data_IF_369093889276
#
_entry.id   IF_369093889276
#
_cell.length_a   1.000
_cell.length_b   1.000
_cell.length_c   1.000
_cell.angle_alpha   90.00
_cell.angle_beta   90.00
_cell.angle_gamma   90.00
#
_symmetry.space_group_name_H-M   'P 1'
#
loop_
_entity.id
_entity.type
_entity.pdbx_description
1 polymer ?
#
# COMPACT_ATOMS: atom_id res chain seq x y z
N UNK A 1 21.76 45.67 3.45
CA UNK A 1 20.48 44.97 2.35
C UNK A 1 21.41 43.80 1.69
N UNK A 2 20.97 42.31 1.38
CA UNK A 2 20.85 41.48 0.92
C UNK A 2 21.82 39.83 1.68
N UNK A 3 20.98 39.60 2.71
CA UNK A 3 21.39 37.91 3.02
C UNK A 3 20.05 37.85 2.67
N UNK A 4 19.92 36.95 1.57
CA UNK A 4 19.66 35.65 1.31
C UNK A 4 18.00 35.14 2.17
N UNK A 5 16.82 35.82 0.12
CA UNK A 5 15.85 34.82 0.36
C UNK A 5 15.72 33.27 0.52
N UNK A 6 16.48 32.61 1.26
CA UNK A 6 17.21 30.83 0.87
C UNK A 6 16.78 30.28 2.71
N UNK A 7 15.63 30.94 3.31
CA UNK A 7 15.26 30.42 4.89
C UNK A 7 14.02 29.84 4.79
N UNK A 8 13.54 29.52 3.64
CA UNK A 8 12.11 28.78 3.72
C UNK A 8 11.76 27.64 3.43
N UNK A 9 12.55 26.89 2.86
CA UNK A 9 12.89 25.86 2.44
C UNK A 9 13.38 24.44 3.08
N UNK A 10 14.03 24.78 3.88
CA UNK A 10 15.23 23.80 4.51
C UNK A 10 14.22 23.77 6.05
N UNK A 11 13.75 24.48 6.30
CA UNK A 11 13.07 24.61 7.86
C UNK A 11 11.94 23.56 7.35
N UNK A 12 11.12 22.91 6.53
CA UNK A 12 10.16 22.36 6.21
C UNK A 12 9.95 20.92 6.01
N UNK A 13 11.53 20.67 6.01
CA UNK A 13 11.61 18.68 5.76
C UNK A 13 12.05 18.18 7.30
N UNK A 14 12.62 19.06 7.91
CA UNK A 14 13.20 17.84 9.62
C UNK A 14 11.68 18.27 10.74
N UNK A 15 10.61 18.68 9.96
CA UNK A 15 9.66 18.18 11.04
C UNK A 15 8.85 16.77 10.46
N UNK A 16 9.40 16.66 9.68
CA UNK A 16 9.25 14.74 9.45
C UNK A 16 8.07 14.19 8.89
N UNK A 17 6.81 15.05 9.01
CA UNK A 17 5.29 14.11 9.04
C UNK A 17 5.36 13.68 7.73
N UNK A 18 5.40 12.47 7.73
CA UNK A 18 5.23 11.95 5.89
C UNK A 18 3.55 11.71 5.60
N UNK A 19 3.20 12.06 6.00
CA UNK A 19 1.34 12.47 6.23
C UNK A 19 0.70 13.50 6.70
N UNK A 20 1.17 14.69 6.13
CA UNK A 20 0.45 16.12 7.34
C UNK A 20 -1.13 16.09 7.02
N UNK A 21 -1.53 16.32 8.33
CA UNK A 21 -2.81 16.06 8.96
C UNK A 21 -3.36 15.08 8.31
N UNK A 22 -2.67 13.95 8.55
CA UNK A 22 -3.10 12.31 8.28
C UNK A 22 -2.49 11.65 9.75
N UNK A 23 -0.72 11.63 9.59
CA UNK A 23 -0.24 10.89 10.42
C UNK A 23 -0.31 11.16 12.05
N UNK A 24 -0.66 12.02 12.32
CA UNK A 24 -1.15 12.52 14.22
C UNK A 24 -2.19 11.09 14.35
N UNK A 25 -3.11 10.58 13.42
CA UNK A 25 -4.31 9.79 13.59
C UNK A 25 -4.17 7.95 12.78
N UNK A 26 -2.81 7.94 12.67
CA UNK A 26 -2.75 6.90 11.91
C UNK A 26 -1.77 5.87 13.25
N UNK A 27 -2.43 4.67 13.45
CA UNK A 27 -2.25 3.81 14.20
C UNK A 27 -1.64 2.74 13.92
N UNK A 28 -0.91 1.58 13.87
CA UNK A 28 -0.42 0.55 13.53
C UNK A 28 -0.34 -0.69 15.03
N UNK A 29 -1.55 -1.46 15.08
CA UNK A 29 -1.61 -2.41 16.01
C UNK A 29 -0.22 -3.32 16.56
N UNK A 30 0.24 -3.55 17.33
CA UNK A 30 0.84 -4.71 18.16
C UNK A 30 0.37 -5.29 18.80
N UNK A 31 0.65 -6.60 18.81
CA UNK A 31 -0.04 -7.92 18.93
C UNK A 31 1.24 -8.72 18.82
N UNK A 32 1.38 -9.26 20.47
CA UNK A 32 2.47 -10.19 20.73
C UNK A 32 1.52 -11.74 20.99
N UNK A 33 1.72 -12.50 20.10
CA UNK A 33 1.25 -13.70 20.66
C UNK A 33 2.18 -14.66 20.83
N UNK A 34 3.33 -14.60 21.15
CA UNK A 34 4.08 -15.52 22.31
C UNK A 34 3.69 -16.01 23.34
N UNK A 35 4.11 -17.14 23.88
CA UNK A 35 4.45 -17.91 25.07
C UNK A 35 4.60 -16.98 26.06
N UNK A 36 4.06 -17.37 27.47
CA UNK A 36 4.54 -16.18 28.72
C UNK A 36 5.89 -16.65 28.51
N UNK A 37 6.54 -17.82 28.35
CA UNK A 37 7.99 -18.72 28.56
C UNK A 37 8.90 -17.88 27.24
N UNK A 38 8.42 -17.49 26.09
CA UNK A 38 9.18 -16.66 25.23
C UNK A 38 9.15 -15.19 25.48
N UNK A 39 8.26 -15.10 26.56
CA UNK A 39 8.49 -13.29 26.95
C UNK A 39 9.53 -12.98 27.28
N UNK A 40 10.31 -11.91 27.15
CA UNK A 40 11.32 -11.06 27.75
C UNK A 40 11.17 -10.01 27.74
N UNK A 41 10.91 -9.25 29.16
CA UNK A 41 10.85 -7.79 29.31
C UNK A 41 11.33 -7.01 28.81
N UNK A 42 10.74 -5.86 28.04
CA UNK A 42 11.45 -4.76 27.49
C UNK A 42 11.92 -5.03 25.76
N UNK A 43 11.36 -6.17 24.96
CA UNK A 43 11.43 -6.78 24.24
C UNK A 43 10.21 -6.27 23.62
N UNK A 44 9.93 -5.37 22.03
CA UNK A 44 8.75 -5.05 21.32
C UNK A 44 8.34 -6.21 20.38
N UNK A 45 6.85 -6.21 20.62
CA UNK A 45 6.32 -7.35 19.53
C UNK A 45 6.61 -7.03 18.02
N UNK A 46 6.27 -8.16 17.28
CA UNK A 46 6.63 -7.78 16.13
C UNK A 46 6.33 -7.03 15.08
N UNK A 47 6.86 -6.33 14.44
CA UNK A 47 5.91 -4.94 13.18
C UNK A 47 5.05 -5.69 12.37
N UNK A 48 4.76 -6.76 12.25
CA UNK A 48 4.12 -7.48 11.82
C UNK A 48 2.96 -8.34 12.29
N UNK A 49 1.73 -8.28 12.58
CA UNK A 49 0.78 -9.14 13.53
C UNK A 49 0.69 -10.12 12.01
N UNK A 50 0.62 -11.61 13.10
CA UNK A 50 0.20 -12.91 12.10
C UNK A 50 -1.20 -12.86 11.11
N UNK A 51 -0.91 -13.63 10.32
CA UNK A 51 -2.04 -13.85 9.65
C UNK A 51 -3.32 -13.91 10.15
N UNK A 52 -3.64 -14.85 10.96
CA UNK A 52 -4.85 -14.92 12.08
C UNK A 52 -5.06 -13.88 12.14
N UNK A 53 -4.26 -13.25 13.36
CA UNK A 53 -4.27 -11.66 13.83
C UNK A 53 -4.88 -11.10 13.23
N UNK A 54 -4.31 -10.78 12.29
CA UNK A 54 -4.27 -9.21 10.90
C UNK A 54 -5.85 -9.70 10.34
N UNK A 55 -5.94 -10.79 10.57
CA UNK A 55 -7.58 -11.18 9.70
C UNK A 55 -8.65 -11.12 10.65
N UNK A 56 -8.52 -10.98 12.03
CA UNK A 56 -9.45 -11.05 12.91
C UNK A 56 -9.34 -9.65 13.37
N UNK A 57 -8.58 -8.94 13.05
CA UNK A 57 -8.47 -7.37 13.62
C UNK A 57 -9.45 -6.54 12.11
N UNK A 58 -9.29 -7.12 11.11
CA UNK A 58 -9.77 -6.67 9.82
C UNK A 58 -11.01 -7.11 9.75
N UNK A 59 -11.44 -8.11 10.50
CA UNK A 59 -12.65 -8.84 10.38
C UNK A 59 -13.93 -7.98 11.54
N UNK A 60 -13.37 -7.43 12.51
CA UNK A 60 -13.32 -7.07 13.75
C UNK A 60 -14.35 -5.24 13.58
N UNK A 61 -13.17 -4.86 12.60
CA UNK A 61 -13.47 -3.39 11.66
C UNK A 61 -14.23 -2.48 13.42
N UNK A 62 -13.24 -2.55 14.12
CA UNK A 62 -13.47 -1.34 15.11
C UNK A 62 -12.69 -0.06 14.88
N UNK A 63 -11.81 0.50 14.15
CA UNK A 63 -11.49 1.75 13.63
C UNK A 63 -12.35 2.16 12.57
N UNK A 64 -12.40 3.51 12.76
CA UNK A 64 -13.24 4.28 11.08
C UNK A 64 -12.83 4.06 9.80
N UNK A 65 -11.34 3.51 10.01
CA UNK A 65 -10.71 3.06 8.70
C UNK A 65 -9.87 1.96 8.93
N UNK A 66 -9.76 0.95 7.75
CA UNK A 66 -8.91 -0.01 8.79
C UNK A 66 -8.11 -0.81 7.60
N UNK A 67 -6.70 -1.41 7.49
CA UNK A 67 -6.44 -1.54 6.44
C UNK A 67 -5.16 -2.55 6.32
N UNK A 68 -5.19 -3.76 6.48
CA UNK A 68 -4.55 -4.76 6.26
C UNK A 68 -3.55 -4.88 5.25
N UNK A 69 -1.97 -4.53 5.36
CA UNK A 69 -1.28 -4.50 4.65
C UNK A 69 0.20 -5.66 4.80
N UNK A 70 0.89 -5.74 3.21
CA UNK A 70 2.09 -6.42 3.82
C UNK A 70 2.63 -6.44 2.58
N UNK A 71 3.91 -5.74 2.45
CA UNK A 71 4.92 -5.71 1.44
C UNK A 71 5.07 -6.97 0.47
N UNK A 72 5.69 -7.04 -0.84
CA UNK A 72 6.19 -8.42 -1.42
C UNK A 72 6.48 -7.85 -2.69
N UNK A 73 6.78 -8.85 -3.94
CA UNK A 73 7.57 -8.34 -4.79
C UNK A 73 6.63 -10.11 -6.11
N UNK A 74 6.18 -8.91 -7.21
CA UNK A 74 5.12 -9.88 -8.00
C UNK A 74 6.39 -10.20 -9.20
N UNK A 75 5.77 -10.77 -9.98
CA UNK A 75 6.30 -10.83 -11.51
C UNK A 75 5.07 -10.74 -12.11
N UNK A 76 5.45 -9.15 -13.36
CA UNK A 76 4.90 -8.77 -13.95
C UNK A 76 4.97 -9.63 -15.74
N UNK A 77 4.43 -9.88 -16.38
CA UNK A 77 3.97 -10.32 -17.46
C UNK A 77 3.38 -9.19 -18.27
N UNK A 78 4.25 -8.27 -19.20
CA UNK A 78 3.45 -7.39 -20.05
C UNK A 78 2.69 -8.18 -21.18
N UNK A 79 1.63 -7.79 -21.59
CA UNK A 79 1.15 -8.05 -22.76
C UNK A 79 1.83 -7.68 -23.84
N UNK A 80 2.63 -6.48 -23.78
CA UNK A 80 2.84 -5.79 -25.06
C UNK A 80 4.32 -6.94 -25.50
N UNK A 81 4.62 -6.97 -26.83
CA UNK A 81 5.80 -7.20 -27.43
C UNK A 81 7.22 -6.25 -27.09
N UNK A 82 8.11 -6.95 -26.79
CA UNK A 82 9.31 -6.87 -26.94
C UNK A 82 9.95 -5.91 -25.36
N UNK A 83 8.44 -6.47 -24.54
CA UNK A 83 8.55 -6.08 -22.86
C UNK A 83 9.04 -7.36 -22.36
N UNK A 84 10.39 -7.76 -21.78
CA UNK A 84 10.37 -8.99 -21.09
C UNK A 84 9.79 -8.92 -19.60
N UNK A 85 9.60 -10.25 -19.04
CA UNK A 85 9.31 -10.42 -17.69
C UNK A 85 9.96 -9.90 -16.55
N UNK A 86 9.31 -8.83 -15.76
CA UNK A 86 10.25 -8.49 -14.79
C UNK A 86 9.71 -8.60 -13.20
N UNK A 87 10.36 -7.97 -12.08
CA UNK A 87 9.70 -8.14 -11.02
C UNK A 87 9.49 -6.69 -10.48
N UNK A 88 8.20 -6.59 -9.96
CA UNK A 88 7.97 -5.21 -9.24
C UNK A 88 7.73 -5.40 -7.98
N UNK A 89 8.37 -4.30 -6.92
CA UNK A 89 7.73 -3.73 -5.61
C UNK A 89 6.12 -3.76 -5.62
N UNK A 90 5.30 -4.98 -4.70
CA UNK A 90 3.49 -4.93 -4.48
C UNK A 90 3.57 -4.87 -3.45
N UNK A 91 2.67 -3.76 -3.22
CA UNK A 91 1.98 -3.87 -1.66
C UNK A 91 0.14 -4.65 -1.27
N UNK A 92 0.39 -5.35 -0.92
CA UNK A 92 -1.28 -5.90 -0.84
C UNK A 92 -1.63 -5.40 0.37
N UNK A 93 -2.91 -5.35 0.35
CA UNK A 93 -4.06 -4.56 1.16
C UNK A 93 -5.02 -4.30 0.75
N UNK A 94 -5.79 -3.73 1.54
CA UNK A 94 -7.82 -3.70 1.31
C UNK A 94 -7.91 -2.42 1.31
N UNK A 95 -9.31 -2.61 0.84
CA UNK A 95 -9.75 -1.05 0.09
C UNK A 95 -9.70 0.14 0.96
N UNK A 96 -9.42 -0.05 2.17
CA UNK A 96 -9.62 1.41 2.89
C UNK A 96 -8.27 2.06 3.20
N UNK A 97 -7.25 1.41 2.62
CA UNK A 97 -5.85 1.86 2.61
C UNK A 97 -6.04 3.31 1.42
N UNK A 98 -6.39 3.43 0.17
CA UNK A 98 -6.77 4.49 -0.25
C UNK A 98 -7.28 5.74 0.42
N UNK A 99 -8.53 5.88 0.68
CA UNK A 99 -9.09 6.73 1.69
C UNK A 99 -8.31 7.45 2.60
N UNK A 100 -7.75 6.15 3.99
CA UNK A 100 -6.91 6.29 4.65
C UNK A 100 -5.58 6.99 4.31
N UNK A 101 -4.88 6.62 3.51
CA UNK A 101 -3.49 7.05 2.93
C UNK A 101 -3.95 8.24 1.92
N UNK A 102 -5.58 8.65 1.48
CA UNK A 102 -5.53 9.71 0.34
C UNK A 102 -4.62 9.63 -0.90
N UNK A 103 -4.50 8.22 -1.16
CA UNK A 103 -3.65 8.16 -2.46
C UNK A 103 -4.24 8.75 -3.62
N UNK A 104 -3.28 9.68 -4.56
CA UNK A 104 -3.85 10.00 -5.41
C UNK A 104 -4.26 9.22 -6.54
N UNK A 105 -5.48 9.54 -7.59
CA UNK A 105 -5.47 8.62 -8.99
C UNK A 105 -5.75 9.17 -10.51
N UNK A 106 -4.70 9.09 -10.77
CA UNK A 106 -4.34 9.95 -12.02
C UNK A 106 -5.61 9.30 -13.01
N UNK A 107 -6.02 8.27 -13.06
CA UNK A 107 -7.22 7.41 -14.06
C UNK A 107 -7.41 6.79 -12.91
N UNK A 108 -9.24 6.57 -13.07
CA UNK A 108 -9.87 5.70 -12.61
C UNK A 108 -9.94 5.79 -11.24
N UNK A 109 -10.05 4.51 -10.31
CA UNK A 109 -10.44 5.01 -8.85
C UNK A 109 -9.79 3.56 -8.24
N UNK A 110 -9.84 3.66 -6.77
CA UNK A 110 -9.65 2.19 -5.89
C UNK A 110 -10.25 1.26 -5.84
N UNK A 111 -10.48 -0.03 -5.79
CA UNK A 111 -11.40 -0.88 -5.38
C UNK A 111 -11.91 -0.68 -4.09
N UNK A 112 -13.59 -1.50 -4.34
CA UNK A 112 -14.68 -1.07 -2.81
C UNK A 112 -14.28 -2.59 -2.03
N UNK A 113 -15.05 -2.17 -1.50
CA UNK A 113 -15.64 -3.53 -0.03
C UNK A 113 -15.95 -4.66 -0.49
N UNK A 114 -16.91 -4.42 -1.54
CA UNK A 114 -17.42 -5.43 -2.14
C UNK A 114 -16.01 -6.73 -3.32
N UNK A 115 -15.10 -5.78 -3.90
CA UNK A 115 -13.92 -6.49 -4.51
C UNK A 115 -13.55 -7.15 -3.38
N UNK A 116 -12.88 -6.53 -2.14
CA UNK A 116 -12.24 -7.33 -0.83
C UNK A 116 -13.19 -8.46 -0.72
N UNK A 117 -14.24 -8.72 -0.64
CA UNK A 117 -15.31 -9.76 -0.14
C UNK A 117 -15.20 -10.61 -1.09
N UNK A 118 -15.22 -10.53 -2.14
CA UNK A 118 -15.62 -11.49 -3.44
C UNK A 118 -13.78 -11.93 -3.75
N UNK A 119 -12.73 -11.46 -3.29
CA UNK A 119 -11.27 -11.90 -3.60
C UNK A 119 -11.21 -11.39 -5.20
N UNK A 120 -11.40 -10.33 -5.82
CA UNK A 120 -11.31 -9.69 -6.92
C UNK A 120 -10.44 -9.77 -7.30
N UNK A 121 -9.77 -10.02 -8.80
CA UNK A 121 -8.58 -9.96 -8.88
C UNK A 121 -7.96 -8.42 -9.66
N UNK A 122 -8.21 -7.62 -8.77
CA UNK A 122 -7.88 -5.89 -9.12
C UNK A 122 -6.38 -5.79 -8.37
N UNK A 123 -5.79 -4.69 -9.30
CA UNK A 123 -4.70 -4.10 -9.16
C UNK A 123 -4.40 -2.63 -9.24
N UNK A 124 -4.45 -1.49 -8.31
CA UNK A 124 -3.58 -0.45 -8.49
C UNK A 124 -2.64 -0.26 -8.82
N UNK A 125 -2.28 0.70 -10.12
CA UNK A 125 -0.63 0.40 -10.25
C UNK A 125 -0.11 1.61 -10.34
N UNK A 126 1.41 2.18 -10.40
CA UNK A 126 1.48 2.95 -10.13
C UNK A 126 2.17 4.01 -11.96
N UNK A 127 2.41 5.36 -11.71
CA UNK A 127 2.38 5.76 -12.88
C UNK A 127 3.63 4.88 -13.34
N UNK A 128 4.33 5.03 -13.02
CA UNK A 128 5.70 4.56 -13.33
C UNK A 128 5.69 3.31 -14.31
N UNK A 129 5.08 2.17 -13.55
CA UNK A 129 4.35 0.52 -14.58
C UNK A 129 3.49 0.56 -15.28
N UNK A 130 2.11 1.76 -14.62
CA UNK A 130 1.70 2.30 -15.68
C UNK A 130 2.22 2.63 -17.47
N UNK A 131 3.03 3.59 -17.48
CA UNK A 131 4.41 4.02 -18.29
C UNK A 131 4.87 2.24 -19.47
N UNK A 132 5.17 1.78 -18.28
CA UNK A 132 6.08 0.86 -18.92
C UNK A 132 5.38 -0.80 -19.48
N UNK A 133 4.21 -0.65 -19.04
CA UNK A 133 3.25 -1.72 -19.17
C UNK A 133 1.92 -1.25 -20.30
N UNK A 134 1.68 -0.29 -20.46
CA UNK A 134 0.50 0.12 -21.08
C UNK A 134 0.94 1.39 -22.03
N UNK A 135 2.43 2.56 -21.84
CA UNK A 135 2.68 3.29 -22.39
C UNK A 135 2.04 4.83 -21.82
N UNK A 136 1.55 4.52 -20.74
CA UNK A 136 0.92 5.56 -19.59
C UNK A 136 0.08 6.25 -19.84
N UNK A 137 -1.13 5.38 -20.80
CA UNK A 137 -2.26 6.46 -21.12
C UNK A 137 -3.08 5.92 -19.85
N UNK A 138 -4.54 6.10 -20.56
CA UNK A 138 -5.70 5.42 -19.45
C UNK A 138 -5.45 3.99 -19.49
N UNK A 139 -5.47 3.34 -18.32
CA UNK A 139 -5.65 1.85 -18.62
C UNK A 139 -6.01 1.07 -17.64
N UNK A 140 -7.38 1.92 -17.21
CA UNK A 140 -8.41 1.33 -16.32
C UNK A 140 -9.25 0.56 -17.17
N UNK A 141 -9.48 -0.91 -16.73
CA UNK A 141 -10.36 -1.99 -17.52
C UNK A 141 -9.18 -2.83 -17.50
N UNK A 142 -7.83 -2.39 -17.96
CA UNK A 142 -7.12 -3.52 -19.08
C UNK A 142 -6.51 -4.33 -17.98
N UNK A 143 -6.65 -5.53 -18.70
CA UNK A 143 -5.99 -6.90 -17.96
C UNK A 143 -4.34 -6.83 -17.67
N UNK A 144 -3.67 -6.90 -16.63
CA UNK A 144 -2.10 -7.04 -16.35
C UNK A 144 -1.96 -8.44 -15.85
N UNK A 145 -1.17 -9.09 -16.19
CA UNK A 145 -0.87 -10.40 -15.58
C UNK A 145 0.25 -10.18 -14.60
N UNK A 146 -0.27 -10.53 -13.42
CA UNK A 146 0.21 -10.85 -12.34
C UNK A 146 0.84 -11.97 -11.72
N UNK A 147 2.03 -12.63 -11.43
CA UNK A 147 2.55 -14.28 -11.04
C UNK A 147 1.28 -15.12 -12.07
N UNK A 148 1.47 -15.29 -13.47
CA UNK A 148 0.38 -16.55 -14.16
C UNK A 148 -0.93 -15.66 -14.00
N UNK A 149 -1.66 -15.04 -12.72
CA UNK A 149 -2.79 -14.47 -13.02
C UNK A 149 -3.31 -13.38 -13.73
N UNK A 150 -4.64 -13.00 -14.37
CA UNK A 150 -4.50 -11.79 -14.69
C UNK A 150 -5.32 -10.80 -13.91
N UNK A 151 -5.02 -9.51 -13.77
CA UNK A 151 -5.83 -8.72 -12.55
C UNK A 151 -6.01 -7.98 -13.80
N UNK A 152 -7.56 -6.88 -13.52
CA UNK A 152 -8.32 -5.74 -14.01
C UNK A 152 -7.03 -4.73 -13.14
N UNK A 153 -6.60 -3.95 -14.09
CA UNK A 153 -6.58 -2.65 -13.66
C UNK A 153 -7.61 -1.77 -13.28
#
# INVERSE_FOLDING_TARGET
MGASMTMLTVLHVLSGDPLPGRSAHLYYPQVDPRDALSYRPGEEPMGQVTWIDGMNLLEAHRADRQALMTGGSVAVQPTRNGVDPFFEEALYTTAEFFPMFGVPFRYGHAWGAADDSSRARVAVISAALNRRVFGGGDSVGKLLRLDGAAFRV
#
